data_IF_961522637112
#
_entry.id   IF_961522637112
#
_cell.length_a   1.000
_cell.length_b   1.000
_cell.length_c   1.000
_cell.angle_alpha   90.00
_cell.angle_beta   90.00
_cell.angle_gamma   90.00
#
_symmetry.space_group_name_H-M   'P 1'
#
loop_
_entity.id
_entity.type
_entity.pdbx_description
1 polymer ?
#
# COMPACT_ATOMS: atom_id res chain seq x y z
N UNK A 1 -16.11 -4.32 -18.91
CA UNK A 1 -16.90 -2.92 -18.26
C UNK A 1 -15.39 -1.72 -19.07
N UNK A 2 -15.95 -0.22 -19.02
CA UNK A 2 -15.31 0.85 -19.02
C UNK A 2 -14.93 1.14 -17.68
N UNK A 3 -13.90 1.02 -17.05
CA UNK A 3 -13.24 1.37 -16.01
C UNK A 3 -12.28 2.48 -15.64
N UNK A 4 -12.57 3.88 -15.29
CA UNK A 4 -11.64 5.08 -15.09
C UNK A 4 -10.83 4.44 -13.19
N UNK A 5 -9.64 4.45 -13.23
CA UNK A 5 -9.04 4.67 -12.12
C UNK A 5 -8.37 5.59 -11.89
N UNK A 6 -8.59 6.47 -11.13
CA UNK A 6 -7.39 7.06 -10.30
C UNK A 6 -6.91 7.48 -9.22
N UNK A 7 -5.33 7.46 -9.12
CA UNK A 7 -4.88 7.42 -7.87
C UNK A 7 -3.46 8.05 -7.82
N UNK A 8 -3.04 7.88 -6.74
CA UNK A 8 -1.56 8.88 -6.57
C UNK A 8 -0.98 7.95 -7.38
N UNK A 9 0.38 8.39 -8.66
CA UNK A 9 1.33 7.42 -9.10
C UNK A 9 2.61 7.59 -8.64
N UNK A 10 2.37 7.60 -7.09
CA UNK A 10 3.56 8.18 -6.87
C UNK A 10 3.93 6.35 -5.85
N UNK A 11 5.72 6.63 -5.40
CA UNK A 11 6.01 5.21 -4.88
C UNK A 11 5.27 4.90 -3.33
N UNK A 12 4.00 4.56 -3.31
CA UNK A 12 3.25 3.87 -2.48
C UNK A 12 2.39 2.97 -2.22
N UNK A 13 1.99 2.29 -1.14
CA UNK A 13 0.76 1.13 -1.20
C UNK A 13 -0.18 1.28 -2.01
N UNK A 14 -0.67 2.79 -1.86
CA UNK A 14 -2.27 2.59 -2.97
C UNK A 14 -2.21 2.87 -4.38
N UNK A 15 -0.82 3.61 -4.75
CA UNK A 15 -0.68 3.50 -5.91
C UNK A 15 -0.21 2.16 -6.65
N UNK A 16 0.49 1.49 -5.85
CA UNK A 16 0.83 0.04 -6.03
C UNK A 16 -0.23 -0.82 -6.35
N UNK A 17 -1.45 -1.06 -5.27
CA UNK A 17 -2.68 -1.81 -5.53
C UNK A 17 -3.20 -1.14 -6.67
N UNK A 18 -3.82 0.40 -6.64
CA UNK A 18 -4.55 0.62 -7.94
C UNK A 18 -4.42 0.36 -8.83
N UNK A 19 -2.85 0.37 -9.56
CA UNK A 19 -1.89 -0.01 -10.54
C UNK A 19 -2.25 -1.46 -10.52
N UNK A 20 -1.57 -2.66 -9.62
CA UNK A 20 -2.12 -3.76 -10.38
C UNK A 20 -3.79 -4.03 -9.98
N UNK A 21 -4.45 -3.29 -9.65
CA UNK A 21 -5.69 -4.11 -10.10
C UNK A 21 -6.69 -3.80 -10.97
N UNK A 22 -6.02 -2.92 -11.80
CA UNK A 22 -6.39 -2.11 -13.30
C UNK A 22 -5.78 -3.02 -14.16
N UNK A 23 -3.93 -3.31 -14.15
CA UNK A 23 -3.80 -4.46 -14.76
C UNK A 23 -4.30 -6.04 -14.71
N UNK A 24 -4.86 -6.34 -13.71
CA UNK A 24 -5.53 -7.42 -13.22
C UNK A 24 -7.05 -7.75 -14.20
N UNK A 25 -7.89 -6.39 -14.26
CA UNK A 25 -9.03 -5.70 -14.91
C UNK A 25 -8.49 -5.93 -16.37
N UNK A 26 -7.73 -5.31 -16.34
CA UNK A 26 -7.71 -5.88 -17.81
C UNK A 26 -7.25 -6.85 -18.28
N UNK A 27 -6.47 -7.92 -17.52
CA UNK A 27 -6.57 -9.18 -17.86
C UNK A 27 -7.57 -10.17 -18.40
N UNK A 28 -8.76 -9.59 -17.26
CA UNK A 28 -9.69 -10.06 -17.02
C UNK A 28 -10.92 -9.38 -18.30
N UNK A 29 -10.39 -9.02 -19.12
CA UNK A 29 -11.18 -7.96 -20.05
C UNK A 29 -11.67 -6.76 -19.97
N UNK A 30 -11.48 -5.96 -19.06
CA UNK A 30 -12.37 -4.70 -18.86
C UNK A 30 -11.25 -4.01 -19.86
N UNK A 31 -11.88 -2.94 -19.83
CA UNK A 31 -11.11 -1.34 -20.68
C UNK A 31 -10.37 -0.94 -19.14
N UNK A 32 -9.71 -0.60 -19.16
CA UNK A 32 -9.05 0.41 -17.89
C UNK A 32 -8.65 1.33 -17.99
N UNK A 33 -8.81 2.66 -17.96
CA UNK A 33 -8.58 4.17 -18.41
C UNK A 33 -7.59 4.80 -17.14
N UNK A 34 -6.16 4.64 -16.72
CA UNK A 34 -5.07 5.75 -15.45
C UNK A 34 -5.89 6.98 -16.01
N UNK A 35 -6.35 7.65 -15.12
CA UNK A 35 -6.31 9.09 -15.17
C UNK A 35 -5.46 9.58 -14.13
N UNK A 36 -4.38 9.86 -14.36
CA UNK A 36 -3.38 10.84 -13.16
C UNK A 36 -2.70 11.69 -13.82
N UNK A 37 -1.56 12.18 -13.26
CA UNK A 37 -0.89 13.54 -13.46
C UNK A 37 0.90 12.79 -13.83
N UNK A 38 0.76 11.43 -13.61
CA UNK A 38 2.08 11.02 -13.87
C UNK A 38 1.81 9.49 -14.37
N UNK A 39 2.75 8.65 -14.96
CA UNK A 39 2.42 7.35 -15.49
C UNK A 39 2.62 6.77 -14.16
N UNK A 40 1.14 5.47 -13.79
CA UNK A 40 0.82 5.07 -12.64
C UNK A 40 2.04 4.24 -12.26
N UNK A 41 2.59 4.25 -10.56
CA UNK A 41 3.80 3.49 -10.40
C UNK A 41 3.28 2.02 -10.25
N UNK A 42 4.11 1.16 -10.80
CA UNK A 42 4.40 -0.07 -11.24
C UNK A 42 3.48 -0.29 -12.70
N UNK A 43 3.24 0.46 -13.53
CA UNK A 43 2.67 0.52 -14.94
C UNK A 43 3.82 0.43 -15.57
N UNK A 44 4.17 -0.93 -16.13
CA UNK A 44 5.68 -0.80 -16.84
C UNK A 44 5.36 -1.61 -18.35
N UNK A 45 5.45 0.01 -19.65
CA UNK A 45 5.21 -1.09 -20.77
C UNK A 45 4.25 -0.83 -21.37
N UNK A 46 3.39 -1.50 -22.18
CA UNK A 46 2.53 -1.81 -22.63
C UNK A 46 1.94 -2.75 -22.32
N UNK A 47 0.81 -2.55 -21.96
CA UNK A 47 -0.51 -3.54 -21.55
C UNK A 47 -1.69 -3.95 -22.35
N UNK A 48 -2.13 -4.51 -22.80
CA UNK A 48 -3.36 -4.76 -23.60
C UNK A 48 -4.38 -4.41 -22.68
N UNK A 49 -5.85 -3.84 -23.56
CA UNK A 49 -6.61 -2.35 -22.49
C UNK A 49 -6.54 -2.17 -21.43
N UNK A 50 -5.56 -1.43 -21.20
CA UNK A 50 -5.06 -0.28 -20.34
C UNK A 50 -4.87 1.15 -21.58
N UNK A 51 -5.36 2.06 -20.48
CA UNK A 51 -5.09 3.73 -21.53
C UNK A 51 -4.87 4.57 -20.55
N UNK A 52 -3.77 5.61 -20.42
CA UNK A 52 -3.17 6.37 -19.94
C UNK A 52 -3.98 7.49 -20.03
N UNK A 53 -4.67 8.44 -19.31
CA UNK A 53 -4.84 9.84 -19.72
C UNK A 53 -4.10 10.57 -18.50
N UNK A 54 -3.24 11.43 -19.09
CA UNK A 54 -2.22 12.17 -18.21
C UNK A 54 -2.78 13.31 -17.90
N UNK A 55 -3.55 13.99 -16.53
CA UNK A 55 -3.56 15.21 -16.09
C UNK A 55 -2.63 16.17 -16.20
N UNK A 56 -2.91 17.37 -16.96
CA UNK A 56 -1.67 18.47 -16.84
C UNK A 56 -1.63 19.14 -15.77
N UNK A 57 -0.08 19.17 -15.27
CA UNK A 57 -0.26 19.90 -13.94
C UNK A 57 0.91 20.93 -14.44
N UNK A 58 1.24 21.73 -15.39
CA UNK A 58 1.84 22.50 -15.68
C UNK A 58 1.03 23.53 -16.42
N UNK A 59 0.57 24.61 -15.93
CA UNK A 59 0.09 26.10 -16.87
C UNK A 59 1.25 27.17 -16.58
N UNK A 60 1.62 27.75 -17.87
CA UNK A 60 2.03 28.79 -17.63
C UNK A 60 1.85 29.53 -16.33
N UNK A 61 2.41 30.88 -16.16
CA UNK A 61 1.93 31.69 -14.71
C UNK A 61 1.06 32.06 -15.22
N UNK A 62 0.20 32.01 -14.17
CA UNK A 62 -1.26 32.30 -13.94
C UNK A 62 -1.00 33.80 -12.81
N UNK A 63 -1.28 34.56 -12.73
CA UNK A 63 -1.36 35.73 -11.60
C UNK A 63 -2.27 34.98 -10.86
N UNK A 64 -3.40 34.59 -11.07
CA UNK A 64 -4.43 34.27 -9.68
C UNK A 64 -4.58 33.29 -9.21
N UNK A 65 -3.15 32.45 -9.42
CA UNK A 65 -3.03 31.21 -8.96
C UNK A 65 -1.67 31.43 -8.07
N UNK A 66 -1.69 30.81 -7.06
CA UNK A 66 -0.03 31.16 -6.64
C UNK A 66 0.24 29.06 -6.58
N UNK A 67 -0.83 28.34 -6.47
CA UNK A 67 -0.79 26.95 -6.63
C UNK A 67 -1.41 26.54 -7.84
N UNK A 68 -0.96 25.58 -8.29
CA UNK A 68 -1.74 24.82 -10.08
C UNK A 68 -3.00 24.52 -9.23
N UNK A 69 -4.29 24.62 -9.42
CA UNK A 69 -5.49 23.78 -9.12
C UNK A 69 -5.60 22.61 -9.46
N UNK A 70 -4.84 21.41 -9.03
CA UNK A 70 -4.60 19.92 -9.35
C UNK A 70 -6.11 19.47 -9.53
N UNK A 71 -7.42 19.78 -8.61
CA UNK A 71 -8.28 18.85 -8.22
C UNK A 71 -9.42 19.22 -8.95
N UNK A 72 -8.91 20.73 -9.71
CA UNK A 72 -10.25 21.32 -10.91
C UNK A 72 -9.63 20.43 -12.45
N UNK A 73 -8.27 20.64 -12.21
CA UNK A 73 -7.65 20.17 -13.40
C UNK A 73 -7.83 18.19 -13.41
N UNK A 74 -8.17 17.80 -12.29
CA UNK A 74 -8.29 16.28 -12.53
C UNK A 74 -9.75 16.16 -12.43
N UNK A 75 -10.70 16.86 -12.16
CA UNK A 75 -12.08 16.62 -12.55
C UNK A 75 -11.94 16.73 -13.67
N UNK A 76 -11.86 17.93 -14.27
CA UNK A 76 -12.10 18.30 -15.90
C UNK A 76 -11.36 16.97 -16.33
N UNK A 77 -10.48 16.66 -16.13
CA UNK A 77 -9.85 15.28 -17.08
C UNK A 77 -10.48 13.91 -17.12
N UNK A 78 -11.30 13.76 -15.72
CA UNK A 78 -12.03 12.73 -15.53
C UNK A 78 -13.22 12.76 -15.67
N UNK A 79 -14.22 14.10 -16.11
CA UNK A 79 -15.33 14.22 -17.17
C UNK A 79 -14.97 14.25 -18.42
N UNK A 80 -14.00 14.22 -19.45
CA UNK A 80 -13.26 14.31 -20.30
C UNK A 80 -13.29 12.66 -21.03
N UNK A 81 -12.47 12.18 -19.89
CA UNK A 81 -12.34 10.78 -20.27
C UNK A 81 -13.44 9.74 -20.13
N UNK A 82 -14.59 10.39 -18.82
CA UNK A 82 -15.57 9.79 -18.86
C UNK A 82 -16.52 9.62 -19.80
N UNK A 83 -17.37 10.94 -20.52
CA UNK A 83 -17.53 11.10 -21.67
C UNK A 83 -17.19 10.21 -23.31
N UNK A 84 -16.15 10.65 -23.47
CA UNK A 84 -15.20 9.84 -24.38
C UNK A 84 -15.13 8.30 -24.65
N UNK A 85 -14.64 8.13 -23.36
CA UNK A 85 -14.50 6.27 -23.37
C UNK A 85 -15.76 5.72 -22.81
N UNK A 86 -16.87 6.38 -22.62
CA UNK A 86 -18.00 5.64 -21.68
C UNK A 86 -17.91 4.97 -20.62
N UNK A 87 -17.27 5.37 -19.43
CA UNK A 87 -17.00 5.14 -18.77
C UNK A 87 -18.14 4.48 -17.65
N UNK A 88 -18.24 3.21 -17.39
CA UNK A 88 -19.18 2.56 -16.23
C UNK A 88 -19.05 3.12 -14.74
N UNK A 89 -17.49 2.77 -14.45
CA UNK A 89 -17.57 2.99 -13.32
C UNK A 89 -16.39 4.41 -13.48
N UNK A 90 -16.39 5.01 -12.57
CA UNK A 90 -14.69 6.06 -11.98
C UNK A 90 -14.24 5.36 -10.81
N UNK A 91 -13.37 4.67 -10.53
CA UNK A 91 -12.45 3.91 -9.44
C UNK A 91 -11.55 4.75 -8.91
N UNK A 92 -11.68 5.37 -7.98
CA UNK A 92 -11.08 6.20 -6.87
C UNK A 92 -10.28 6.20 -5.54
N UNK A 93 -9.24 6.01 -5.56
CA UNK A 93 -7.94 5.47 -4.54
C UNK A 93 -7.94 7.11 -3.63
N UNK A 94 -8.61 6.80 -1.97
CA UNK A 94 -8.82 7.63 -1.52
C UNK A 94 -9.83 9.02 -1.63
N UNK A 95 -10.46 9.28 -0.59
CA UNK A 95 -11.98 10.11 -0.18
C UNK A 95 -11.36 11.31 -0.79
N UNK A 96 -10.39 11.97 -0.43
CA UNK A 96 -9.75 13.19 -1.09
C UNK A 96 -8.38 13.02 -1.71
N UNK A 97 -8.11 13.36 -2.70
CA UNK A 97 -8.39 14.64 -3.54
C UNK A 97 -9.78 13.72 -4.49
N UNK A 98 -9.48 12.50 -4.88
CA UNK A 98 -10.00 11.58 -5.73
C UNK A 98 -11.63 11.72 -5.41
N UNK A 99 -11.90 11.71 -4.71
CA UNK A 99 -12.84 10.95 -4.61
C UNK A 99 -14.29 12.32 -4.73
N UNK A 100 -13.67 13.63 -4.31
CA UNK A 100 -14.26 14.89 -4.02
C UNK A 100 -14.32 15.31 -5.80
N UNK A 101 -13.29 15.21 -6.39
CA UNK A 101 -12.80 15.26 -8.07
C UNK A 101 -14.16 14.71 -9.28
N UNK A 102 -14.19 13.33 -8.67
CA UNK A 102 -15.10 12.08 -9.45
C UNK A 102 -16.36 12.89 -9.09
N UNK A 103 -16.83 12.97 -8.20
CA UNK A 103 -18.31 13.28 -8.08
C UNK A 103 -18.11 14.78 -8.92
N UNK A 104 -17.40 15.74 -8.70
CA UNK A 104 -17.56 16.78 -9.78
C UNK A 104 -17.58 16.45 -11.24
N UNK A 105 -17.01 15.98 -11.44
CA UNK A 105 -16.96 15.05 -12.81
C UNK A 105 -18.24 14.74 -13.47
N UNK A 106 -18.93 14.15 -12.49
CA UNK A 106 -20.24 13.40 -12.87
C UNK A 106 -21.00 14.22 -12.81
N UNK A 107 -21.13 15.24 -11.82
CA UNK A 107 -22.10 16.46 -11.88
C UNK A 107 -22.16 17.03 -13.29
N UNK A 108 -21.03 17.24 -13.62
CA UNK A 108 -20.45 18.13 -14.76
C UNK A 108 -20.96 17.27 -15.98
N UNK A 109 -21.11 15.63 -16.09
CA UNK A 109 -21.81 15.04 -17.17
C UNK A 109 -23.32 15.57 -17.32
N UNK A 110 -23.97 16.20 -16.20
CA UNK A 110 -25.25 16.64 -16.39
C UNK A 110 -26.38 15.65 -16.13
N UNK A 111 -26.38 14.07 -16.52
CA UNK A 111 -27.53 13.12 -16.96
C UNK A 111 -26.84 12.46 -17.96
N UNK A 112 -25.99 12.82 -19.01
CA UNK A 112 -25.48 12.40 -20.21
C UNK A 112 -25.26 11.11 -20.52
N UNK A 113 -24.45 10.76 -19.39
CA UNK A 113 -23.69 9.57 -19.04
C UNK A 113 -23.89 9.12 -17.48
N UNK A 114 -24.61 7.93 -17.64
CA UNK A 114 -24.46 7.30 -16.09
C UNK A 114 -23.06 6.60 -15.36
N UNK A 115 -22.55 7.79 -15.12
CA UNK A 115 -20.97 7.27 -14.40
C UNK A 115 -21.55 6.60 -12.76
N UNK A 116 -20.83 6.15 -12.29
CA UNK A 116 -20.58 5.28 -10.82
C UNK A 116 -19.86 5.68 -10.80
N UNK A 117 -19.20 6.31 -9.36
CA UNK A 117 -18.14 6.53 -8.66
C UNK A 117 -17.93 5.75 -7.61
N UNK A 118 -17.06 5.07 -7.60
CA UNK A 118 -16.40 4.05 -6.60
C UNK A 118 -15.36 4.30 -5.94
N UNK A 119 -15.34 4.48 -4.52
CA UNK A 119 -14.47 5.13 -3.46
C UNK A 119 -13.47 3.85 -2.67
N UNK A 120 -11.84 3.47 -2.77
CA UNK A 120 -11.94 2.77 -2.07
C UNK A 120 -10.85 3.30 -1.05
N UNK A 121 -10.91 3.63 0.25
CA UNK A 121 -10.07 4.18 1.14
C UNK A 121 -9.19 3.12 2.07
N UNK A 122 -7.62 4.06 1.74
CA UNK A 122 -6.20 3.62 1.80
C UNK A 122 -5.91 3.71 3.48
N UNK A 123 -6.54 4.67 4.18
CA UNK A 123 -6.23 5.24 5.48
C UNK A 123 -5.66 6.59 5.52
N UNK A 124 -4.82 6.72 5.20
CA UNK A 124 -4.19 8.65 5.28
C UNK A 124 -5.19 9.49 5.30
N UNK A 125 -5.99 9.09 4.31
CA UNK A 125 -7.33 10.39 4.10
C UNK A 125 -8.28 9.73 5.44
N UNK A 126 -8.45 8.91 5.91
CA UNK A 126 -9.15 8.75 7.60
C UNK A 126 -8.53 9.09 8.40
N UNK A 127 -7.04 8.45 8.66
CA UNK A 127 -6.90 8.53 10.10
C UNK A 127 -5.75 9.61 10.36
N UNK A 128 -5.66 10.65 9.16
CA UNK A 128 -4.65 11.29 9.26
C UNK A 128 -5.40 12.73 8.95
N UNK A 129 -4.86 12.86 7.32
CA UNK A 129 -5.65 14.12 6.91
C UNK A 129 -6.61 14.49 6.59
N UNK A 130 -7.85 13.43 6.51
CA UNK A 130 -9.80 13.93 6.49
C UNK A 130 -9.96 14.24 8.15
N UNK A 131 -9.24 13.40 9.65
CA UNK A 131 -9.83 14.14 10.55
C UNK A 131 -8.89 15.96 10.58
N UNK A 132 -8.47 16.22 9.70
CA UNK A 132 -8.00 17.90 9.83
C UNK A 132 -9.24 18.69 10.00
N UNK A 133 -9.10 19.96 10.50
CA UNK A 133 -10.44 20.58 10.49
C UNK A 133 -10.36 21.26 9.10
N UNK A 134 -9.59 21.75 8.32
CA UNK A 134 -9.91 22.10 7.16
C UNK A 134 -10.90 20.95 6.33
N UNK A 135 -10.45 19.51 5.95
CA UNK A 135 -10.49 18.67 5.27
C UNK A 135 -11.81 17.29 5.65
N UNK A 136 -11.79 17.66 7.15
CA UNK A 136 -13.00 16.90 7.63
C UNK A 136 -14.81 16.90 6.31
N UNK A 137 -15.24 18.05 6.87
CA UNK A 137 -16.43 18.14 5.91
C UNK A 137 -16.25 17.51 4.31
N UNK A 138 -15.10 17.67 3.89
CA UNK A 138 -15.22 17.49 2.75
C UNK A 138 -14.89 15.97 2.54
N UNK A 139 -14.03 15.17 3.05
CA UNK A 139 -13.84 14.14 3.50
C UNK A 139 -15.04 13.28 3.84
N UNK A 140 -15.47 13.63 4.55
CA UNK A 140 -17.06 13.04 4.69
C UNK A 140 -18.29 13.66 3.85
N UNK A 141 -18.09 14.24 3.42
CA UNK A 141 -19.25 14.49 1.71
C UNK A 141 -18.84 13.86 0.49
N UNK A 142 -17.13 13.26 0.51
CA UNK A 142 -17.02 12.39 -0.77
C UNK A 142 -17.05 11.05 -0.47
N UNK A 143 -17.02 10.81 0.67
CA UNK A 143 -17.20 9.27 1.48
C UNK A 143 -18.87 9.12 0.93
N UNK A 144 -19.56 9.96 1.18
CA UNK A 144 -21.24 10.29 1.37
C UNK A 144 -21.64 10.10 -0.05
N UNK A 145 -20.93 11.11 -0.59
CA UNK A 145 -21.36 10.94 -2.55
C UNK A 145 -20.93 10.01 -3.35
N UNK A 146 -19.87 8.88 -3.13
CA UNK A 146 -19.67 7.92 -3.63
C UNK A 146 -21.06 6.72 -3.60
N UNK A 147 -21.09 6.52 -4.91
CA UNK A 147 -22.17 5.42 -5.43
C UNK A 147 -21.57 3.90 -4.69
N UNK A 148 -20.62 3.90 -4.65
CA UNK A 148 -20.15 2.51 -3.20
C UNK A 148 -18.57 3.25 -2.98
N UNK A 149 -18.92 2.48 -1.44
CA UNK A 149 -17.34 2.45 -0.46
C UNK A 149 -16.75 1.10 -0.38
N UNK A 150 -15.30 0.98 -0.28
CA UNK A 150 -14.80 -0.13 0.27
C UNK A 150 -13.19 0.69 0.76
N UNK A 151 -13.36 -0.43 2.07
CA UNK A 151 -12.08 -0.19 2.56
C UNK A 151 -10.94 -1.10 2.69
N UNK A 152 -9.66 -1.46 2.60
CA UNK A 152 -8.78 -1.92 2.55
C UNK A 152 -8.35 -2.94 3.86
N UNK A 153 -9.55 -3.16 4.47
CA UNK A 153 -9.37 -3.70 6.56
C UNK A 153 -10.32 -3.79 7.09
N UNK A 154 -10.96 -4.35 7.70
CA UNK A 154 -12.16 -4.68 8.96
C UNK A 154 -11.56 -3.02 9.65
N UNK A 155 -10.16 -2.99 10.45
CA UNK A 155 -10.21 -1.78 11.09
C UNK A 155 -10.43 -0.01 10.75
N UNK A 156 -9.78 -0.33 9.10
CA UNK A 156 -10.01 1.09 8.46
C UNK A 156 -11.54 1.58 8.03
N UNK A 157 -12.36 0.51 7.86
CA UNK A 157 -14.07 0.81 7.74
C UNK A 157 -14.07 0.96 9.21
N UNK A 158 -14.10 0.43 9.90
CA UNK A 158 -14.50 0.52 11.22
C UNK A 158 -14.09 2.18 12.00
N UNK A 159 -12.50 2.51 11.38
CA UNK A 159 -11.75 3.57 11.93
C UNK A 159 -12.61 4.91 10.98
N UNK A 160 -13.06 4.20 9.59
CA UNK A 160 -14.14 5.37 9.18
C UNK A 160 -15.43 5.74 9.76
N UNK A 161 -15.91 4.52 10.17
CA UNK A 161 -17.12 4.90 10.99
C UNK A 161 -17.25 5.89 12.18
N UNK A 162 -16.14 5.38 13.10
CA UNK A 162 -15.96 6.15 14.09
C UNK A 162 -15.34 7.48 13.68
N UNK A 163 -14.57 7.66 12.72
CA UNK A 163 -14.20 9.14 12.39
C UNK A 163 -14.90 10.43 12.00
N UNK A 164 -16.03 9.47 11.21
CA UNK A 164 -16.78 10.33 10.40
C UNK A 164 -18.08 10.38 10.19
N UNK A 165 -18.56 8.83 11.46
CA UNK A 165 -20.37 9.02 11.64
C UNK A 165 -21.13 9.09 10.43
N UNK A 166 -20.44 8.13 9.62
CA UNK A 166 -21.57 7.92 8.38
C UNK A 166 -22.33 7.10 8.50
N UNK A 167 -23.53 7.71 8.84
CA UNK A 167 -25.13 6.75 9.25
C UNK A 167 -25.25 5.86 7.75
N UNK A 168 -24.72 6.49 6.49
CA UNK A 168 -25.57 5.87 5.76
C UNK A 168 -24.96 5.43 4.13
N UNK A 169 -23.52 5.41 4.57
CA UNK A 169 -22.50 4.57 3.93
C UNK A 169 -22.18 3.02 4.26
N UNK A 170 -22.92 2.12 3.27
CA UNK A 170 -22.26 0.93 3.54
C UNK A 170 -20.34 1.19 2.96
N UNK A 171 -19.29 0.86 3.82
CA UNK A 171 -18.34 0.46 3.24
C UNK A 171 -18.25 -0.92 3.68
N UNK A 172 -17.57 -1.32 2.94
CA UNK A 172 -16.95 -2.73 1.91
C UNK A 172 -15.82 -2.97 2.37
N UNK A 173 -15.67 -4.17 2.99
CA UNK A 173 -14.00 -4.81 3.13
C UNK A 173 -13.73 -5.11 1.84
N UNK A 174 -13.17 -5.03 1.47
CA UNK A 174 -12.01 -5.30 0.56
C UNK A 174 -10.63 -5.61 0.36
N UNK A 175 -10.17 -6.70 0.81
CA UNK A 175 -8.33 -6.55 1.31
C UNK A 175 -7.38 -6.02 0.00
N UNK A 176 -6.21 -5.57 0.53
CA UNK A 176 -5.12 -5.53 -0.88
C UNK A 176 -4.84 -7.02 -1.16
N UNK A 177 -4.29 -6.81 -1.96
CA UNK A 177 -3.68 -8.52 -2.82
C UNK A 177 -2.06 -8.37 -3.07
N UNK A 178 -1.55 -9.35 -3.18
CA UNK A 178 -0.61 -9.25 -3.70
C UNK A 178 -0.43 -10.35 -5.04
N UNK A 179 0.26 -10.08 -5.98
CA UNK A 179 0.80 -10.59 -7.05
C UNK A 179 1.97 -11.67 -6.73
N UNK A 180 1.04 -12.81 -6.78
CA UNK A 180 2.32 -13.68 -6.28
C UNK A 180 2.60 -14.12 -7.85
N UNK A 181 2.88 -13.66 -9.15
CA UNK A 181 3.95 -14.25 -9.89
C UNK A 181 5.00 -13.38 -9.62
N UNK A 182 4.95 -12.61 -9.21
CA UNK A 182 5.98 -11.44 -8.78
C UNK A 182 6.70 -11.98 -7.66
N UNK A 183 5.39 -11.92 -6.56
CA UNK A 183 6.33 -12.07 -4.96
C UNK A 183 5.96 -13.48 -4.68
N UNK A 184 6.98 -14.49 -4.73
CA UNK A 184 6.56 -15.75 -4.39
C UNK A 184 8.48 -16.22 -3.92
N UNK A 185 8.50 -17.07 -3.61
CA UNK A 185 9.92 -17.86 -2.97
C UNK A 185 10.71 -17.56 -3.81
N UNK A 186 12.01 -17.02 -3.45
CA UNK A 186 13.31 -17.19 -4.24
C UNK A 186 13.77 -18.22 -4.78
N UNK A 187 14.36 -18.80 -6.05
CA UNK A 187 15.34 -19.34 -6.28
C UNK A 187 16.45 -19.58 -5.22
N UNK A 188 17.26 -20.77 -5.21
CA UNK A 188 18.32 -20.83 -4.53
C UNK A 188 19.31 -19.66 -4.82
N UNK A 189 20.16 -19.08 -4.27
CA UNK A 189 21.48 -18.14 -4.30
C UNK A 189 20.77 -16.81 -4.65
N UNK A 190 19.55 -16.49 -4.36
CA UNK A 190 18.66 -14.98 -3.97
C UNK A 190 19.70 -14.39 -2.95
N UNK A 191 19.90 -14.86 -2.03
CA UNK A 191 20.21 -14.36 -0.73
C UNK A 191 21.78 -14.03 -0.99
N UNK A 192 22.49 -15.28 -1.65
CA UNK A 192 23.78 -14.51 -1.46
C UNK A 192 24.45 -13.05 -1.75
N UNK A 193 23.40 -12.45 -3.02
CA UNK A 193 23.77 -11.15 -3.56
C UNK A 193 23.61 -10.33 -2.48
N UNK A 194 22.69 -10.91 -1.36
CA UNK A 194 22.19 -9.58 -0.45
C UNK A 194 23.00 -9.59 0.73
N UNK A 195 23.85 -10.63 1.25
CA UNK A 195 24.83 -10.88 2.13
C UNK A 195 25.78 -12.04 2.38
N UNK A 196 26.82 -11.81 2.86
CA UNK A 196 27.69 -13.02 3.03
C UNK A 196 27.34 -14.52 3.85
N UNK A 197 27.80 -15.10 3.38
CA UNK A 197 27.52 -16.76 3.98
C UNK A 197 27.12 -16.94 5.09
N UNK A 198 26.45 -16.96 5.92
CA UNK A 198 26.35 -17.19 7.19
C UNK A 198 25.49 -16.44 7.76
N UNK A 199 25.52 -15.05 7.31
CA UNK A 199 24.61 -13.88 7.79
C UNK A 199 23.57 -14.44 7.59
N UNK A 200 22.79 -13.55 8.43
CA UNK A 200 21.37 -13.53 8.22
C UNK A 200 20.44 -12.42 7.69
N UNK A 201 19.70 -12.34 6.51
CA UNK A 201 19.22 -11.19 5.49
C UNK A 201 17.62 -10.96 6.56
N UNK A 202 17.94 -8.99 6.78
CA UNK A 202 16.63 -8.84 7.65
C UNK A 202 15.92 -7.28 6.60
N UNK A 203 15.24 -7.21 6.23
CA UNK A 203 14.41 -6.28 5.17
C UNK A 203 13.46 -5.28 6.22
N UNK A 204 13.74 -4.19 5.44
CA UNK A 204 12.88 -3.22 5.52
C UNK A 204 12.17 -2.71 5.18
N UNK A 205 10.77 -2.35 3.95
CA UNK A 205 10.35 -1.57 3.00
C UNK A 205 9.37 -0.43 3.47
N UNK A 206 9.43 0.68 3.46
CA UNK A 206 8.66 1.78 3.41
C UNK A 206 8.64 2.97 2.95
N UNK A 207 8.26 4.13 3.77
CA UNK A 207 8.42 5.32 2.67
C UNK A 207 9.07 6.40 3.81
N UNK A 208 9.84 5.51 4.97
CA UNK A 208 10.67 5.84 5.94
C UNK A 208 9.96 7.69 6.30
N UNK A 209 8.86 7.29 6.76
CA UNK A 209 7.87 8.59 7.77
C UNK A 209 7.81 8.27 9.04
N UNK A 210 7.96 9.34 10.11
CA UNK A 210 7.38 9.38 11.35
C UNK A 210 6.20 7.85 11.95
N UNK A 211 5.13 7.57 11.28
CA UNK A 211 4.62 6.70 11.30
C UNK A 211 5.02 5.22 11.20
N UNK A 212 6.03 5.28 10.28
CA UNK A 212 6.81 3.67 10.40
C UNK A 212 7.83 3.45 11.69
N UNK A 213 8.16 4.45 12.03
CA UNK A 213 8.95 3.97 12.82
C UNK A 213 10.62 3.36 12.49
N UNK A 214 11.03 4.09 11.79
CA UNK A 214 11.76 3.39 10.92
C UNK A 214 13.46 3.29 12.20
N UNK A 215 13.28 4.40 12.94
CA UNK A 215 14.67 4.33 14.06
C UNK A 215 14.41 2.75 14.95
N UNK A 216 13.25 2.36 15.31
CA UNK A 216 12.88 0.95 15.91
C UNK A 216 12.96 -0.13 14.66
N UNK A 217 13.30 -0.07 14.03
CA UNK A 217 13.72 -1.13 12.38
C UNK A 217 15.13 -1.38 13.10
N UNK A 218 15.93 -0.22 13.18
CA UNK A 218 17.27 -0.12 13.48
C UNK A 218 17.48 -0.35 14.69
N UNK A 219 17.06 -0.12 15.63
CA UNK A 219 16.80 -0.74 17.22
C UNK A 219 16.58 -2.22 17.84
N UNK A 220 15.71 -2.69 16.87
CA UNK A 220 15.56 -4.01 16.76
C UNK A 220 16.73 -5.31 15.71
N UNK A 221 16.73 -4.24 15.18
CA UNK A 221 17.94 -5.03 14.16
C UNK A 221 19.18 -5.16 14.97
N UNK A 222 19.47 -4.23 15.63
CA UNK A 222 20.74 -3.74 16.51
C UNK A 222 20.75 -5.32 17.64
N UNK A 223 19.68 -5.39 18.11
CA UNK A 223 19.94 -6.93 19.02
C UNK A 223 20.08 -7.87 18.61
N UNK A 224 19.00 -8.10 17.28
CA UNK A 224 19.60 -9.18 16.33
C UNK A 224 20.90 -9.22 16.16
N UNK A 225 21.71 -8.20 15.64
CA UNK A 225 22.96 -8.37 14.88
C UNK A 225 24.24 -8.84 16.75
N UNK A 226 23.41 -8.04 17.43
CA UNK A 226 24.31 -8.47 18.88
C UNK A 226 24.58 -9.81 19.09
N UNK A 227 23.26 -10.69 18.68
CA UNK A 227 23.01 -12.16 18.76
C UNK A 227 23.58 -13.37 17.97
N UNK A 228 23.82 -12.25 17.04
CA UNK A 228 24.24 -13.64 15.35
C UNK A 228 24.85 -12.11 14.69
N UNK A 229 25.37 -13.27 13.58
CA UNK A 229 25.55 -11.89 12.27
C UNK A 229 24.44 -11.97 11.57
N UNK A 230 24.20 -10.49 10.84
CA UNK A 230 23.02 -10.00 10.09
C UNK A 230 23.43 -9.18 9.56
N UNK A 231 22.88 -9.02 8.29
CA UNK A 231 22.82 -7.49 7.59
C UNK A 231 21.34 -6.96 7.33
N UNK A 232 21.39 -6.02 7.44
CA UNK A 232 19.74 -4.87 7.59
C UNK A 232 19.84 -4.04 6.25
N UNK A 233 19.10 -4.72 5.18
CA UNK A 233 18.40 -3.78 3.56
C UNK A 233 17.21 -2.95 4.26
N UNK A 234 17.32 -1.83 4.22
CA UNK A 234 16.76 -0.36 4.33
C UNK A 234 16.48 -0.24 2.93
N UNK A 235 14.89 -0.23 2.85
CA UNK A 235 14.04 -0.32 1.07
C UNK A 235 13.55 0.89 1.51
N UNK A 236 13.16 2.03 0.17
CA UNK A 236 12.61 3.33 0.46
C UNK A 236 13.55 4.44 0.97
N UNK A 237 12.30 5.69 1.02
CA UNK A 237 13.21 7.01 1.16
C UNK A 237 11.94 7.63 1.61
N UNK A 238 12.44 8.48 2.56
CA UNK A 238 11.73 9.64 3.23
C UNK A 238 12.29 10.66 4.40
N UNK A 239 11.47 11.42 5.08
CA UNK A 239 12.06 12.58 5.99
C UNK A 239 13.06 11.90 6.53
N UNK A 240 12.54 10.77 7.76
CA UNK A 240 13.25 9.89 8.69
C UNK A 240 14.14 9.32 8.22
N UNK A 241 14.80 9.36 7.13
CA UNK A 241 15.86 8.45 6.49
C UNK A 241 17.22 8.62 7.05
N UNK A 242 17.66 10.15 7.41
CA UNK A 242 18.42 10.66 8.01
C UNK A 242 18.55 10.37 9.85
N UNK A 243 17.26 10.35 10.02
CA UNK A 243 17.61 9.65 11.54
C UNK A 243 17.60 8.44 11.37
N UNK A 244 17.41 7.65 11.03
CA UNK A 244 17.66 6.00 10.79
C UNK A 244 19.12 5.61 10.21
N UNK A 245 19.64 6.74 9.71
CA UNK A 245 21.42 6.92 9.30
C UNK A 245 22.49 7.21 10.69
N UNK A 246 21.87 8.23 11.40
CA UNK A 246 22.20 8.39 12.53
C UNK A 246 22.29 7.50 13.89
N UNK A 247 20.95 7.19 14.08
CA UNK A 247 20.70 5.85 15.07
C UNK A 247 21.11 4.56 14.51
N UNK A 248 21.41 4.32 13.42
CA UNK A 248 22.49 2.85 12.87
C UNK A 248 24.05 3.35 13.18
N UNK A 249 24.53 4.48 13.34
CA UNK A 249 25.73 4.95 13.76
C UNK A 249 25.78 5.23 15.32
N UNK A 250 24.97 5.19 15.61
CA UNK A 250 24.80 5.76 17.19
C UNK A 250 24.70 4.26 18.13
N UNK A 251 24.18 3.02 17.31
CA UNK A 251 24.56 1.41 17.91
C UNK A 251 25.60 0.91 17.81
N UNK A 252 26.34 1.37 16.83
CA UNK A 252 27.59 0.81 16.21
C UNK A 252 27.59 -0.04 15.40
N UNK A 253 26.42 -0.13 14.22
CA UNK A 253 25.44 -1.33 13.67
C UNK A 253 25.81 -1.16 12.12
N UNK A 254 25.67 0.51 11.42
CA UNK A 254 26.21 0.87 10.42
C UNK A 254 27.00 0.56 9.16
N UNK A 255 27.53 -0.28 9.62
CA UNK A 255 28.73 -1.29 8.74
C UNK A 255 27.67 -2.36 7.84
N UNK A 256 26.44 -2.59 9.09
CA UNK A 256 25.84 -3.79 8.74
C UNK A 256 24.33 -3.44 8.08
N UNK A 257 24.29 -2.02 7.80
CA UNK A 257 22.77 -1.79 7.06
C UNK A 257 23.03 -0.83 5.87
N UNK A 258 22.37 -1.23 5.03
CA UNK A 258 22.14 -0.72 3.60
C UNK A 258 20.92 -0.11 3.61
N UNK A 259 20.88 1.07 2.57
CA UNK A 259 19.60 2.60 2.90
C UNK A 259 19.88 2.48 1.01
N UNK A 260 18.91 1.71 0.63
CA UNK A 260 18.90 1.19 -0.87
C UNK A 260 18.53 2.52 -1.66
N UNK A 261 17.44 3.34 -1.16
CA UNK A 261 16.54 4.32 -1.78
C UNK A 261 15.39 3.42 -2.23
N UNK A 262 14.63 4.37 -3.53
CA UNK A 262 13.40 3.78 -3.81
C UNK A 262 13.85 2.76 -4.55
N UNK A 263 13.72 1.95 -4.67
CA UNK A 263 13.40 0.25 -5.84
C UNK A 263 12.07 0.39 -6.42
N UNK A 264 12.09 0.12 -7.80
CA UNK A 264 10.70 -0.18 -8.58
C UNK A 264 10.17 -1.80 -8.05
N UNK A 265 10.84 -2.36 -8.40
CA UNK A 265 10.60 -4.22 -7.43
C UNK A 265 11.48 -4.69 -6.48
N UNK A 266 10.91 -4.91 -5.42
CA UNK A 266 11.64 -5.13 -4.27
C UNK A 266 11.59 -6.48 -3.63
N UNK A 267 10.50 -7.83 -4.97
CA UNK A 267 10.35 -8.76 -4.82
C UNK A 267 12.03 -9.77 -4.76
N UNK A 268 13.00 -9.41 -5.38
CA UNK A 268 14.24 -10.01 -5.49
C UNK A 268 14.60 -9.80 -3.60
N UNK A 269 14.65 -8.94 -3.61
CA UNK A 269 15.35 -8.39 -2.18
C UNK A 269 14.46 -9.18 -0.72
N UNK A 270 13.12 -8.93 -1.25
CA UNK A 270 12.03 -9.80 -0.13
C UNK A 270 12.75 -11.41 -0.32
N UNK A 271 12.80 -12.33 -1.41
CA UNK A 271 13.00 -13.59 -1.60
C UNK A 271 14.37 -14.11 -1.09
N UNK A 272 15.74 -13.03 -0.89
CA UNK A 272 16.35 -13.18 -0.05
C UNK A 272 16.56 -12.99 1.18
N UNK A 273 15.25 -12.24 1.97
CA UNK A 273 15.01 -12.28 3.34
C UNK A 273 14.67 -13.22 4.62
N UNK A 274 15.41 -13.46 5.70
CA UNK A 274 15.30 -14.50 6.45
C UNK A 274 14.25 -13.90 7.39
N UNK A 275 14.39 -12.28 7.28
CA UNK A 275 12.60 -11.69 8.04
C UNK A 275 12.62 -10.16 8.07
N UNK A 276 11.42 -10.13 7.71
CA UNK A 276 11.02 -8.52 7.75
C UNK A 276 10.52 -7.84 8.39
N UNK A 277 10.72 -6.37 9.39
CA UNK A 277 10.56 -5.79 10.44
C UNK A 277 9.83 -4.66 9.92
N UNK A 278 8.60 -4.45 10.25
CA UNK A 278 7.50 -3.65 10.58
C UNK A 278 6.96 -2.89 11.82
N UNK A 279 7.71 -2.43 12.56
CA UNK A 279 7.24 -1.65 13.81
C UNK A 279 6.15 -0.52 13.56
N UNK A 280 5.43 -0.27 12.57
CA UNK A 280 4.68 1.12 12.21
C UNK A 280 3.85 1.46 13.73
N UNK A 281 3.41 2.49 13.69
CA UNK A 281 2.53 2.89 14.91
C UNK A 281 1.29 2.53 14.38
N UNK A 282 0.73 2.69 13.02
CA UNK A 282 -0.26 2.04 12.55
C UNK A 282 -0.42 1.99 11.57
N UNK A 283 -1.12 0.96 10.69
CA UNK A 283 -0.97 -0.25 9.58
C UNK A 283 -2.37 0.29 8.83
N UNK A 284 -2.95 0.60 7.87
CA UNK A 284 -3.96 0.65 7.14
C UNK A 284 -4.64 -1.34 6.90
N UNK A 285 -3.44 -1.76 6.49
CA UNK A 285 -3.66 -2.94 5.97
C UNK A 285 -1.91 -3.81 6.46
N UNK A 286 -1.01 -3.51 5.34
CA UNK A 286 0.63 -3.72 5.93
C UNK A 286 0.91 -4.48 4.49
N UNK A 287 0.39 -4.09 3.43
CA UNK A 287 1.08 -4.50 2.05
C UNK A 287 2.33 -4.98 1.94
N UNK A 288 3.30 -4.23 2.34
CA UNK A 288 4.39 -4.72 2.72
C UNK A 288 4.98 -6.04 3.30
N UNK A 289 4.65 -6.09 4.15
CA UNK A 289 4.19 -7.21 4.99
C UNK A 289 3.85 -8.24 4.27
N UNK A 290 2.69 -8.14 3.82
CA UNK A 290 2.19 -9.30 2.90
C UNK A 290 2.96 -9.71 1.53
N UNK A 291 3.54 -8.56 0.93
CA UNK A 291 4.51 -9.15 -0.01
C UNK A 291 5.90 -9.79 0.71
N UNK A 292 6.29 -9.17 2.09
CA UNK A 292 7.99 -10.34 2.32
C UNK A 292 6.72 -11.47 2.46
N UNK A 293 5.87 -12.07 3.13
CA UNK A 293 5.10 -13.18 3.63
C UNK A 293 5.16 -14.18 2.05
N UNK A 294 4.08 -13.34 1.28
CA UNK A 294 4.84 -14.13 0.01
C UNK A 294 5.86 -14.64 -0.64
N UNK A 295 6.52 -14.03 -0.50
CA UNK A 295 8.46 -14.14 -0.40
C UNK A 295 8.63 -15.38 0.19
N UNK A 296 7.92 -15.36 1.22
CA UNK A 296 8.74 -16.68 2.02
C UNK A 296 9.31 -15.60 3.59
N UNK A 297 9.59 -14.42 3.80
CA UNK A 297 10.08 -13.88 4.67
C UNK A 297 9.36 -13.49 5.96
N UNK A 298 8.94 -14.18 7.08
CA UNK A 298 8.16 -14.06 8.45
C UNK A 298 8.62 -12.49 8.50
N UNK A 299 7.41 -12.06 9.38
CA UNK A 299 7.26 -10.61 9.72
C UNK A 299 7.42 -10.74 10.90
N UNK A 300 7.90 -9.86 11.83
CA UNK A 300 7.75 -9.34 12.75
C UNK A 300 7.42 -7.80 12.94
N UNK A 301 6.64 -7.43 13.74
CA UNK A 301 5.52 -6.29 13.41
C UNK A 301 4.98 -5.45 14.86
N UNK A 302 4.33 -4.03 14.65
CA UNK A 302 3.25 -4.02 15.45
C UNK A 302 1.92 -4.83 15.20
N UNK A 303 1.02 -4.73 16.72
CA UNK A 303 0.04 -5.01 16.57
C UNK A 303 -0.87 -3.68 16.38
N UNK A 304 -0.64 -2.92 15.58
CA UNK A 304 -1.59 -2.07 15.17
C UNK A 304 -1.83 -1.98 13.68
N UNK A 305 -3.32 -1.27 13.99
CA UNK A 305 -4.29 -1.70 12.75
C UNK A 305 -4.85 -2.57 11.97
N UNK A 306 -4.98 -2.54 10.78
CA UNK A 306 -4.57 -3.71 9.82
C UNK A 306 -3.88 -4.52 10.07
N UNK A 307 -2.91 -4.51 10.58
CA UNK A 307 -1.67 -5.55 10.56
C UNK A 307 -2.28 -6.94 11.27
N UNK A 308 -2.75 -6.79 12.00
CA UNK A 308 -3.70 -8.50 12.76
C UNK A 308 -4.51 -8.95 11.84
N UNK A 309 -5.00 -8.48 11.05
CA UNK A 309 -5.91 -8.98 9.37
C UNK A 309 -4.89 -10.08 8.54
N UNK A 310 -3.61 -9.78 8.59
CA UNK A 310 -2.79 -10.34 7.80
C UNK A 310 -1.62 -11.07 8.24
N UNK A 311 -1.37 -10.90 9.87
CA UNK A 311 -0.54 -11.84 10.54
C UNK A 311 -1.70 -12.01 11.43
N UNK A 312 -1.34 -13.83 11.59
CA UNK A 312 -1.55 -14.16 12.82
C UNK A 312 -0.36 -14.71 13.84
N UNK A 313 -0.09 -13.95 15.18
CA UNK A 313 0.60 -13.90 16.17
C UNK A 313 1.46 -15.47 16.40
N UNK A 314 2.54 -15.61 16.26
CA UNK A 314 3.22 -17.24 16.33
C UNK A 314 2.75 -17.90 15.33
N UNK A 315 2.37 -18.06 14.61
CA UNK A 315 1.94 -18.67 13.40
C UNK A 315 2.68 -18.52 11.84
N UNK A 316 2.13 -17.19 11.21
CA UNK A 316 2.74 -16.68 10.19
C UNK A 316 3.73 -15.53 10.36
N UNK A 317 3.62 -14.94 12.00
CA UNK A 317 4.58 -13.59 11.67
C UNK A 317 4.32 -13.42 13.92
N UNK A 318 5.44 -12.31 13.86
CA UNK A 318 5.41 -12.35 15.44
C UNK A 318 4.69 -10.86 15.03
N UNK A 319 4.01 -10.42 15.96
CA UNK A 319 2.93 -9.56 16.86
C UNK A 319 3.25 -8.73 17.94
N UNK A 320 3.88 -7.60 18.41
CA UNK A 320 4.01 -6.96 19.50
C UNK A 320 3.34 -5.32 19.56
N UNK A 321 3.21 -5.23 20.84
CA UNK A 321 2.83 -3.94 20.81
C UNK A 321 3.91 -2.74 20.29
N UNK A 322 2.86 -1.78 20.08
CA UNK A 322 3.86 -1.09 19.40
C UNK A 322 4.95 0.31 20.22
N UNK A 323 5.74 0.22 19.41
CA UNK A 323 7.49 0.40 20.52
C UNK A 323 7.79 -0.53 21.13
N UNK A 324 7.71 -1.92 21.27
CA UNK A 324 8.01 -2.85 22.23
C UNK A 324 9.48 -3.43 21.35
N UNK A 325 10.66 -2.92 21.06
CA UNK A 325 11.24 -2.57 20.69
C UNK A 325 12.05 -3.93 20.95
N UNK A 326 12.38 -3.87 22.51
CA UNK A 326 12.79 -5.32 23.12
C UNK A 326 12.42 -6.61 22.87
N UNK A 327 11.17 -6.77 22.84
CA UNK A 327 10.09 -7.62 22.62
C UNK A 327 10.08 -8.04 21.51
N UNK A 328 10.02 -7.67 20.29
CA UNK A 328 10.22 -7.71 19.03
C UNK A 328 12.00 -8.42 18.45
N UNK A 329 13.04 -7.30 19.22
CA UNK A 329 14.11 -7.78 19.19
C UNK A 329 14.44 -9.24 19.68
N UNK A 330 13.98 -9.61 20.82
CA UNK A 330 14.35 -10.80 21.45
C UNK A 330 13.53 -12.40 20.34
N UNK A 331 11.79 -12.29 20.18
CA UNK A 331 11.35 -12.85 19.67
C UNK A 331 12.10 -13.20 18.26
N UNK A 332 12.68 -12.04 17.77
CA UNK A 332 13.34 -12.09 16.24
C UNK A 332 14.35 -13.11 16.54
N UNK A 333 15.38 -13.02 17.31
CA UNK A 333 16.55 -13.71 17.56
C UNK A 333 16.61 -14.79 18.20
N UNK A 334 15.10 -15.08 18.89
CA UNK A 334 14.56 -16.39 19.46
C UNK A 334 14.19 -17.38 17.76
N UNK A 335 13.29 -16.70 16.62
CA UNK A 335 12.77 -17.40 15.69
C UNK A 335 13.82 -17.38 14.68
N UNK A 336 14.92 -16.75 14.89
CA UNK A 336 16.06 -16.96 13.73
C UNK A 336 17.24 -18.26 14.41
N UNK A 337 17.21 -18.40 15.62
CA UNK A 337 18.11 -19.61 15.83
C UNK A 337 17.15 -20.73 16.02
N UNK A 338 15.89 -20.96 15.69
CA UNK A 338 15.49 -21.84 15.53
C UNK A 338 15.03 -22.57 13.95
N UNK A 339 15.71 -23.44 13.06
CA UNK A 339 15.29 -23.66 12.29
C UNK A 339 14.00 -24.36 11.69
N UNK A 340 13.86 -25.25 12.79
CA UNK A 340 12.56 -25.98 12.53
C UNK A 340 11.26 -24.85 12.39
N UNK A 341 11.16 -24.23 13.44
CA UNK A 341 10.40 -22.88 13.58
C UNK A 341 9.89 -21.95 12.84
N UNK A 342 11.31 -21.57 12.21
CA UNK A 342 11.71 -20.40 11.10
C UNK A 342 11.46 -21.20 10.23
N UNK A 343 11.26 -22.36 9.57
CA UNK A 343 10.53 -23.10 8.47
C UNK A 343 9.35 -23.46 8.14
N UNK A 344 8.66 -23.64 9.79
CA UNK A 344 7.32 -23.27 10.15
C UNK A 344 6.14 -22.60 9.33
N UNK A 345 7.06 -21.51 10.24
CA UNK A 345 6.49 -19.98 10.09
C UNK A 345 6.44 -19.51 8.62
N UNK A 346 7.47 -19.86 8.01
CA UNK A 346 7.89 -19.51 6.50
C UNK A 346 6.58 -19.88 5.63
N UNK A 347 6.42 -21.08 5.86
CA UNK A 347 5.79 -21.66 4.85
C UNK A 347 4.20 -21.40 5.50
N UNK A 348 3.72 -21.16 6.48
CA UNK A 348 2.51 -20.66 7.04
C UNK A 348 2.25 -19.11 6.85
N UNK A 349 3.31 -18.21 6.70
CA UNK A 349 3.46 -17.01 6.05
C UNK A 349 2.84 -17.22 4.25
N UNK A 350 3.72 -18.20 3.35
CA UNK A 350 3.59 -18.14 2.11
C UNK A 350 1.95 -18.62 2.18
N UNK A 351 1.72 -19.56 2.91
CA UNK A 351 0.14 -20.08 2.91
C UNK A 351 -0.80 -18.86 3.45
N UNK A 352 -0.56 -17.82 4.26
CA UNK A 352 -1.95 -16.72 4.43
C UNK A 352 -1.74 -15.78 3.15
N UNK A 353 -0.61 -15.58 2.76
CA UNK A 353 -0.49 -14.12 1.92
C UNK A 353 -0.99 -15.08 0.32
N UNK A 354 -1.32 -16.23 0.12
CA UNK A 354 -2.35 -17.05 -1.11
C UNK A 354 -3.48 -16.78 -1.03
N UNK A 355 -3.99 -16.59 0.78
CA UNK A 355 -5.52 -15.94 0.90
C UNK A 355 -5.99 -14.30 0.31
N UNK A 356 -4.66 -13.83 -0.14
CA UNK A 356 -4.37 -12.47 -1.09
C UNK A 356 -4.07 -12.23 -1.77
N UNK A 357 -4.41 -13.30 -2.73
CA UNK A 357 -3.77 -13.50 -3.91
C UNK A 357 -4.70 -12.42 -5.32
N UNK A 358 -4.37 -12.26 -6.02
CA UNK A 358 -5.10 -11.00 -7.00
C UNK A 358 -6.14 -11.90 -7.22
N UNK A 359 -6.39 -13.41 -7.75
CA UNK A 359 -7.34 -14.05 -8.32
C UNK A 359 -8.24 -14.39 -7.62
N UNK A 360 -8.16 -14.07 -6.07
CA UNK A 360 -9.75 -13.99 -4.52
C UNK A 360 -9.60 -12.39 -4.93
N UNK A 361 -9.29 -11.77 -4.86
CA UNK A 361 -9.12 -10.15 -4.26
C UNK A 361 -10.12 -9.35 -5.43
N UNK A 362 -9.17 -9.53 -6.56
CA UNK A 362 -9.93 -8.68 -7.82
C UNK A 362 -11.38 -9.25 -8.38
N UNK A 363 -12.08 -10.65 -7.83
CA UNK A 363 -13.00 -10.95 -8.43
C UNK A 363 -13.86 -9.82 -6.94
N UNK A 364 -14.43 -9.95 -5.80
CA UNK A 364 -15.16 -8.89 -5.24
C UNK A 364 -15.12 -7.63 -5.95
N UNK A 365 -14.24 -7.20 -6.10
CA UNK A 365 -13.99 -5.89 -6.87
C UNK A 365 -15.09 -5.90 -8.06
N UNK A 366 -14.54 -6.90 -9.00
CA UNK A 366 -16.14 -7.07 -10.06
C UNK A 366 -16.87 -7.01 -9.69
N UNK A 367 -17.29 -8.10 -8.82
CA UNK A 367 -18.93 -8.54 -8.21
C UNK A 367 -19.52 -6.86 -7.65
N UNK A 368 -18.53 -6.03 -6.83
CA UNK A 368 -18.69 -4.66 -5.98
C UNK A 368 -19.19 -3.61 -7.38
N UNK A 369 -18.37 -3.53 -8.71
CA UNK A 369 -18.88 -2.97 -9.94
C UNK A 369 -20.73 -3.66 -9.80
N UNK A 370 -20.20 -4.85 -10.70
CA UNK A 370 -21.26 -5.04 -10.88
C UNK A 370 -22.76 -4.58 -10.28
N UNK A 371 -22.53 -4.67 -8.98
CA UNK A 371 -23.69 -4.40 -7.84
C UNK A 371 -23.97 -2.95 -8.10
N UNK A 372 -22.96 -1.87 -8.44
CA UNK A 372 -23.27 -0.54 -7.84
C UNK A 372 -23.50 0.01 -9.64
N UNK A 373 -23.42 -0.65 -10.01
CA UNK A 373 -24.04 -0.60 -11.82
C UNK A 373 -25.39 -0.65 -12.02
N UNK A 374 -25.43 -1.76 -11.46
CA UNK A 374 -26.99 -2.82 -11.90
C UNK A 374 -28.13 -1.94 -10.74
#
# INVERSE_FOLDING_TARGET
MNIGITCYPTYGGSGAVATELGLELARRGHQVHFITYDSPFRLRGYAERVFFHQVETRMGRYPLFDHYPYTLALASKQHEVALRERLEVLHVHYAIPHATTAYLAREMLNGEWPLKVITTLHGTDITLVGQESSFYGITKFSIEQSDGVSAVSTYLRDETYRAFGCGNCDVRVIPNFVNLQEYRPGEPGCRDRLAPEGQKVITHVSNFREVKRVKDVIRVFARIRRAMPAALIMIGDGPDRMDAENEARELGVDADVRFLGRIDSVASLLQGSDLFILPSQTESFGLAALEAMACGSPVVASRAGGLPEVIDDAVNGILEPVGSVEAMGRRAVELLRDPERHGAMRAAAIAKAQQFSADRIVPMYESFYHEVVA
#
